data_IF_109764019582
#
_entry.id   IF_109764019582
#
_cell.length_a   1.000
_cell.length_b   1.000
_cell.length_c   1.000
_cell.angle_alpha   90.00
_cell.angle_beta   90.00
_cell.angle_gamma   90.00
#
_symmetry.space_group_name_H-M   'P 1'
#
loop_
_entity.id
_entity.type
_entity.pdbx_description
1 polymer ?
#
# COMPACT_ATOMS: atom_id res chain seq x y z
N UNK A 1 19.40 34.88 -62.83
CA UNK A 1 18.36 33.92 -63.61
C UNK A 1 16.64 33.91 -63.30
N UNK A 2 15.85 33.83 -64.05
CA UNK A 2 14.62 34.06 -64.38
C UNK A 2 13.50 33.63 -63.77
N UNK A 3 14.06 32.75 -62.73
CA UNK A 3 13.35 31.79 -61.77
C UNK A 3 13.88 31.24 -60.40
N UNK A 4 15.35 32.57 -60.29
CA UNK A 4 15.68 32.53 -58.68
C UNK A 4 14.67 32.54 -57.76
N UNK A 5 14.56 32.05 -56.42
CA UNK A 5 13.83 32.09 -55.41
C UNK A 5 14.59 33.90 -55.10
N UNK A 6 13.27 34.79 -54.69
CA UNK A 6 13.73 36.39 -53.97
C UNK A 6 14.42 36.28 -52.91
N UNK A 7 15.87 36.54 -52.45
CA UNK A 7 16.26 36.97 -51.44
C UNK A 7 15.71 37.40 -50.15
N UNK A 8 14.55 38.33 -50.80
CA UNK A 8 13.50 38.57 -49.37
C UNK A 8 12.33 37.74 -48.47
N UNK A 9 12.32 36.63 -49.56
CA UNK A 9 12.10 35.23 -48.84
C UNK A 9 12.93 34.98 -47.81
N UNK A 10 11.83 34.46 -46.33
CA UNK A 10 12.45 33.73 -44.96
C UNK A 10 11.73 32.64 -44.55
N UNK A 11 12.52 32.07 -43.96
CA UNK A 11 11.72 31.06 -43.56
C UNK A 11 11.94 31.13 -42.01
N UNK A 12 11.37 31.16 -40.87
CA UNK A 12 10.57 31.41 -39.39
C UNK A 12 12.18 32.98 -39.09
N UNK A 13 11.03 33.73 -39.83
CA UNK A 13 11.88 35.00 -40.22
C UNK A 13 13.64 35.25 -40.96
N UNK A 14 14.30 34.04 -40.69
CA UNK A 14 15.61 34.03 -40.92
C UNK A 14 15.56 34.26 -42.31
N UNK A 15 16.31 34.92 -43.57
CA UNK A 15 16.47 35.22 -44.96
C UNK A 15 17.08 34.32 -45.83
N UNK A 16 16.37 33.75 -46.90
CA UNK A 16 17.48 32.69 -47.68
C UNK A 16 18.42 33.16 -48.74
N UNK A 17 19.64 33.65 -47.79
CA UNK A 17 21.05 34.30 -48.34
C UNK A 17 21.38 33.31 -47.97
N UNK A 18 21.77 32.20 -47.68
CA UNK A 18 22.51 30.88 -47.05
C UNK A 18 22.36 29.83 -46.66
N UNK A 19 22.81 29.32 -45.93
CA UNK A 19 22.69 28.46 -44.81
C UNK A 19 21.72 28.46 -43.91
N UNK A 20 21.17 27.61 -43.35
CA UNK A 20 19.97 28.07 -42.58
C UNK A 20 19.87 27.14 -41.18
N UNK A 21 21.11 27.18 -39.91
CA UNK A 21 20.59 27.08 -39.00
C UNK A 21 19.72 27.07 -37.57
N UNK A 22 18.44 26.26 -37.48
CA UNK A 22 17.76 26.00 -37.10
C UNK A 22 18.28 25.31 -35.37
N UNK A 23 17.36 26.01 -34.87
CA UNK A 23 17.01 25.92 -32.88
C UNK A 23 15.69 25.34 -32.53
N UNK A 24 15.48 24.74 -31.68
CA UNK A 24 14.22 24.10 -30.87
C UNK A 24 13.36 24.99 -31.08
N UNK A 25 13.62 26.55 -30.68
CA UNK A 25 13.15 27.12 -30.26
C UNK A 25 12.40 27.92 -31.95
N UNK A 26 13.39 27.51 -33.15
CA UNK A 26 12.65 28.10 -33.96
C UNK A 26 11.60 27.83 -34.80
N UNK A 27 11.01 26.42 -34.24
CA UNK A 27 10.66 25.39 -34.73
C UNK A 27 9.22 25.31 -33.88
N UNK A 28 9.42 25.39 -32.45
CA UNK A 28 8.76 25.47 -31.18
C UNK A 28 8.81 24.10 -30.64
N UNK A 29 9.66 23.29 -31.18
CA UNK A 29 10.38 22.22 -30.56
C UNK A 29 11.06 22.12 -29.08
N UNK A 30 10.98 20.97 -27.83
CA UNK A 30 11.82 20.78 -27.60
C UNK A 30 12.89 20.54 -27.66
N UNK A 31 13.70 21.08 -26.65
CA UNK A 31 15.36 21.29 -26.92
C UNK A 31 15.59 19.92 -26.86
N UNK A 32 16.97 19.23 -27.40
CA UNK A 32 17.75 18.04 -26.82
C UNK A 32 18.70 18.65 -25.72
N UNK A 33 19.46 19.67 -25.86
CA UNK A 33 20.12 20.05 -24.60
C UNK A 33 19.30 20.85 -23.39
N UNK A 34 19.91 21.07 -22.26
CA UNK A 34 19.33 21.68 -21.10
C UNK A 34 19.24 22.90 -21.58
N UNK A 35 17.79 23.73 -20.98
CA UNK A 35 17.73 25.28 -21.56
C UNK A 35 17.78 25.93 -20.01
N UNK A 36 18.53 25.33 -19.62
CA UNK A 36 18.92 26.13 -17.67
C UNK A 36 19.50 24.59 -16.84
N UNK A 37 20.15 25.20 -15.70
CA UNK A 37 20.61 24.76 -14.40
C UNK A 37 20.00 25.02 -13.16
N UNK A 38 19.45 23.94 -12.42
CA UNK A 38 18.89 24.25 -11.12
C UNK A 38 20.59 23.80 -9.75
N UNK A 39 20.90 24.75 -8.82
CA UNK A 39 21.79 24.84 -8.63
C UNK A 39 21.79 24.80 -6.99
N UNK A 40 22.55 24.84 -6.13
CA UNK A 40 22.31 25.17 -4.75
C UNK A 40 22.30 26.28 -4.03
N UNK A 41 20.84 27.15 -3.61
CA UNK A 41 19.93 27.98 -2.80
C UNK A 41 19.19 28.80 -4.18
N UNK A 42 19.14 27.80 -5.31
CA UNK A 42 17.19 28.25 -6.48
C UNK A 42 17.03 27.95 -5.80
N UNK A 43 15.69 27.35 -6.34
CA UNK A 43 14.08 26.73 -6.08
C UNK A 43 13.98 26.40 -7.36
N UNK A 44 13.15 25.11 -7.33
CA UNK A 44 13.02 24.43 -8.42
C UNK A 44 11.68 24.81 -9.27
N UNK A 45 11.15 25.45 -8.68
CA UNK A 45 9.77 27.07 -9.33
C UNK A 45 10.81 27.53 -10.18
N UNK A 46 12.39 28.07 -9.77
CA UNK A 46 12.83 28.93 -10.86
C UNK A 46 12.79 28.68 -12.38
N UNK A 47 12.66 27.32 -12.47
CA UNK A 47 12.57 26.89 -14.03
C UNK A 47 11.15 27.25 -14.50
N UNK A 48 11.40 28.38 -14.93
CA UNK A 48 10.08 28.60 -15.48
C UNK A 48 10.15 28.40 -17.41
N UNK A 49 11.16 27.87 -17.79
CA UNK A 49 11.41 28.09 -19.24
C UNK A 49 10.96 26.52 -19.47
N UNK A 50 10.16 26.30 -20.79
CA UNK A 50 9.84 24.66 -21.17
C UNK A 50 10.91 24.06 -21.51
N UNK A 51 11.04 23.15 -21.62
CA UNK A 51 12.09 22.03 -21.83
C UNK A 51 12.50 21.52 -20.70
N UNK A 52 14.02 20.75 -20.52
CA UNK A 52 15.17 19.69 -19.53
C UNK A 52 15.56 21.03 -18.97
N UNK A 53 15.93 20.72 -18.06
CA UNK A 53 16.61 21.31 -16.79
C UNK A 53 17.82 20.90 -16.25
N UNK A 54 18.79 21.24 -16.43
CA UNK A 54 19.97 20.06 -15.52
C UNK A 54 19.25 20.22 -13.92
N UNK A 55 19.74 19.41 -13.12
CA UNK A 55 19.61 19.65 -11.53
C UNK A 55 20.99 19.21 -11.42
N UNK A 56 22.02 20.31 -10.59
CA UNK A 56 22.95 19.89 -10.17
C UNK A 56 23.35 20.50 -8.39
N UNK A 57 22.50 20.06 -7.52
CA UNK A 57 22.19 20.47 -6.29
C UNK A 57 23.18 19.49 -5.42
N UNK A 58 24.36 20.26 -4.65
CA UNK A 58 25.30 19.97 -4.25
C UNK A 58 24.80 19.55 -2.79
N UNK A 59 23.64 20.77 -2.50
CA UNK A 59 23.17 20.24 -1.26
C UNK A 59 21.93 21.17 -1.48
N UNK A 60 20.74 20.23 -1.24
CA UNK A 60 19.42 19.88 -1.56
C UNK A 60 18.81 20.72 0.08
N UNK A 61 19.58 21.21 0.65
CA UNK A 61 18.56 21.88 2.06
C UNK A 61 18.76 23.73 1.58
N UNK A 62 19.71 23.58 0.93
CA UNK A 62 19.59 25.19 -0.02
C UNK A 62 18.36 25.33 -0.70
N UNK A 63 17.63 24.34 -1.08
CA UNK A 63 17.03 24.59 -2.11
C UNK A 63 15.63 24.31 -1.88
N UNK A 64 14.42 25.13 -1.28
CA UNK A 64 13.13 25.03 -0.01
C UNK A 64 12.59 24.40 -0.65
N UNK A 65 12.06 24.23 -1.70
CA UNK A 65 11.30 23.30 -2.73
C UNK A 65 11.81 22.00 -3.53
N UNK A 66 12.64 21.39 -2.51
CA UNK A 66 13.35 20.51 -3.03
C UNK A 66 12.60 19.34 -2.84
N UNK A 67 11.89 18.44 -3.90
CA UNK A 67 11.20 16.55 -3.83
C UNK A 67 11.27 16.22 -2.33
N UNK A 68 10.36 15.91 -1.66
CA UNK A 68 10.84 15.44 -0.43
C UNK A 68 9.89 14.07 -0.40
N UNK A 69 10.43 13.14 0.15
CA UNK A 69 9.68 11.78 0.23
C UNK A 69 8.76 11.91 1.91
N UNK A 70 7.86 10.95 1.79
CA UNK A 70 6.30 11.32 3.19
C UNK A 70 7.04 10.82 4.10
N UNK A 71 8.60 10.73 4.34
CA UNK A 71 9.08 10.96 6.05
C UNK A 71 10.37 11.95 6.35
N UNK A 72 10.18 13.05 4.94
CA UNK A 72 10.79 14.16 5.17
C UNK A 72 12.29 14.22 4.93
N UNK A 73 12.96 12.74 4.25
CA UNK A 73 14.26 12.14 3.13
C UNK A 73 14.15 13.34 1.95
N UNK A 74 14.80 14.02 1.89
CA UNK A 74 15.02 14.49 -0.08
C UNK A 74 15.36 13.59 -0.46
N UNK A 75 14.65 13.86 -2.23
CA UNK A 75 15.11 13.34 -2.74
C UNK A 75 17.11 12.82 -3.38
N UNK A 76 17.56 11.95 -4.16
CA UNK A 76 18.96 12.25 -4.34
C UNK A 76 19.15 13.64 -5.67
N UNK A 77 20.17 14.82 -5.03
CA UNK A 77 20.37 16.12 -5.83
C UNK A 77 20.63 16.45 -6.97
N UNK A 78 20.64 15.38 -7.77
CA UNK A 78 21.41 15.23 -8.93
C UNK A 78 20.48 14.66 -9.80
N UNK A 79 19.96 15.44 -11.16
CA UNK A 79 19.35 14.81 -12.14
C UNK A 79 19.03 15.98 -13.10
N UNK A 80 17.73 15.44 -13.95
CA UNK A 80 17.48 16.24 -14.75
C UNK A 80 15.96 16.38 -14.52
N UNK A 81 15.03 18.16 -15.22
CA UNK A 81 13.61 18.09 -14.89
C UNK A 81 12.91 18.20 -16.42
N UNK A 82 11.71 18.13 -16.88
CA UNK A 82 10.90 18.32 -17.78
C UNK A 82 10.05 19.57 -17.00
N UNK A 83 10.01 20.62 -18.01
CA UNK A 83 9.21 21.64 -17.46
C UNK A 83 8.70 21.75 -19.12
N UNK A 84 6.96 21.84 -18.41
CA UNK A 84 5.72 22.35 -19.81
C UNK A 84 5.13 23.35 -19.11
N UNK A 85 4.81 24.29 -20.32
CA UNK A 85 3.62 25.30 -20.17
C UNK A 85 3.05 25.28 -21.04
N UNK A 86 1.62 25.04 -21.12
CA UNK A 86 0.69 25.64 -22.07
C UNK A 86 -0.45 26.13 -21.66
N UNK A 87 -0.87 27.00 -22.07
CA UNK A 87 -1.84 28.06 -21.84
C UNK A 87 -1.69 28.64 -20.25
N UNK A 88 -2.87 28.12 -19.63
CA UNK A 88 -2.79 28.45 -18.26
C UNK A 88 -2.51 27.15 -17.53
N UNK A 89 -1.71 26.47 -17.52
CA UNK A 89 -0.83 25.25 -16.68
C UNK A 89 0.26 25.07 -16.91
N UNK A 90 0.94 24.83 -16.18
CA UNK A 90 2.24 24.49 -15.91
C UNK A 90 2.89 23.17 -15.45
N UNK A 91 3.71 22.45 -15.31
CA UNK A 91 3.99 20.94 -14.83
C UNK A 91 5.53 20.71 -14.76
N UNK A 92 5.75 20.41 -13.97
CA UNK A 92 7.43 20.11 -13.46
C UNK A 92 7.31 18.81 -13.18
N UNK A 93 8.60 17.55 -14.01
CA UNK A 93 8.88 16.44 -13.95
C UNK A 93 10.31 16.11 -13.63
N UNK A 94 10.54 16.27 -11.68
CA UNK A 94 12.22 15.83 -11.71
C UNK A 94 12.07 14.16 -11.61
N UNK A 95 13.52 14.05 -12.48
CA UNK A 95 14.09 12.71 -12.59
C UNK A 95 15.57 12.48 -12.07
N UNK A 96 15.31 11.91 -10.70
CA UNK A 96 16.54 11.92 -9.74
C UNK A 96 17.73 10.97 -10.59
N UNK A 97 19.11 11.17 -10.71
CA UNK A 97 19.56 10.55 -11.07
C UNK A 97 19.92 9.09 -10.43
N UNK A 98 19.22 8.48 -9.54
CA UNK A 98 18.81 7.44 -8.67
C UNK A 98 17.64 6.74 -9.16
N UNK A 99 16.98 7.28 -9.83
CA UNK A 99 15.78 6.72 -10.84
C UNK A 99 14.35 7.47 -10.16
N UNK A 100 14.76 7.98 -8.75
CA UNK A 100 13.19 8.63 -8.01
C UNK A 100 12.56 9.57 -9.00
N UNK A 101 11.11 9.48 -9.35
CA UNK A 101 10.55 10.41 -9.92
C UNK A 101 9.99 11.37 -9.01
N UNK A 102 9.51 12.60 -9.10
CA UNK A 102 8.54 13.50 -8.52
C UNK A 102 7.92 14.63 -9.58
N UNK A 103 6.45 14.48 -9.25
CA UNK A 103 6.08 15.81 -10.30
C UNK A 103 5.24 16.41 -9.14
N UNK A 104 4.35 17.45 -10.48
CA UNK A 104 4.14 18.39 -9.77
C UNK A 104 3.14 19.79 -10.59
N UNK A 105 2.22 20.02 -10.81
CA UNK A 105 1.25 20.94 -11.68
C UNK A 105 0.10 21.71 -11.03
N UNK A 106 0.13 22.94 -11.83
CA UNK A 106 -1.04 23.89 -11.34
C UNK A 106 -1.38 24.19 -12.50
N UNK A 107 -3.33 25.25 -11.96
CA UNK A 107 -2.94 26.28 -12.62
C UNK A 107 -2.27 27.19 -13.03
N UNK A 108 -2.20 28.10 -14.18
CA UNK A 108 -1.36 29.37 -14.09
C UNK A 108 -0.22 29.28 -15.32
N UNK A 109 0.27 30.56 -15.10
CA UNK A 109 1.16 30.85 -16.57
C UNK A 109 2.55 30.60 -16.04
N UNK A 110 2.73 30.42 -14.83
CA UNK A 110 4.33 30.38 -14.11
C UNK A 110 4.40 29.40 -12.97
N UNK A 111 5.79 28.29 -13.03
CA UNK A 111 6.08 27.49 -12.32
C UNK A 111 5.76 28.21 -10.74
N UNK A 112 5.25 27.51 -9.48
CA UNK A 112 5.46 27.90 -8.02
C UNK A 112 5.16 27.09 -7.31
N UNK A 113 5.36 27.10 -5.99
CA UNK A 113 5.08 25.99 -4.45
C UNK A 113 3.52 26.15 -4.03
N UNK A 114 2.53 26.43 -4.92
CA UNK A 114 1.20 26.32 -4.14
C UNK A 114 0.57 24.53 -4.42
N UNK A 115 1.72 24.06 -5.24
CA UNK A 115 1.41 22.37 -4.92
C UNK A 115 2.73 21.82 -4.71
N UNK A 116 2.45 20.38 -3.70
CA UNK A 116 3.63 19.86 -3.33
C UNK A 116 3.71 18.98 -4.13
N UNK A 117 5.16 18.61 -4.02
CA UNK A 117 5.19 17.08 -5.09
C UNK A 117 4.90 15.80 -4.35
N UNK A 118 4.57 15.09 -5.86
CA UNK A 118 4.08 13.78 -5.38
C UNK A 118 5.24 12.91 -6.12
N UNK A 119 5.70 12.03 -5.18
CA UNK A 119 6.65 11.17 -5.70
C UNK A 119 6.24 9.52 -5.85
N UNK A 120 6.39 9.33 -6.95
CA UNK A 120 6.04 7.74 -8.11
C UNK A 120 6.82 6.73 -6.51
N UNK A 121 5.78 5.77 -6.63
CA UNK A 121 6.16 4.96 -5.87
C UNK A 121 7.31 3.56 -6.18
N UNK A 122 8.16 3.57 -5.05
CA UNK A 122 9.40 2.85 -6.49
C UNK A 122 9.91 1.39 -4.99
N UNK A 123 11.73 0.99 -5.18
CA UNK A 123 11.91 0.17 -4.65
C UNK A 123 12.51 1.13 -2.71
N UNK A 124 12.58 2.06 -2.86
CA UNK A 124 12.85 3.22 -2.03
C UNK A 124 11.33 3.72 -0.89
N UNK A 125 10.74 4.89 -2.02
CA UNK A 125 9.30 4.81 -1.92
C UNK A 125 8.10 3.72 -2.08
N UNK A 126 8.24 2.82 -1.23
CA UNK A 126 7.30 1.78 -1.02
C UNK A 126 6.40 1.77 -0.17
N UNK A 127 4.65 1.81 -0.66
CA UNK A 127 3.85 2.26 0.90
C UNK A 127 4.10 0.92 1.94
N UNK A 128 4.11 1.12 2.92
CA UNK A 128 4.13 0.61 4.23
C UNK A 128 2.96 -0.66 4.26
N UNK A 129 2.68 -1.44 5.20
CA UNK A 129 1.46 -2.13 4.56
C UNK A 129 0.50 -1.57 5.52
N UNK A 130 0.98 -0.25 6.38
CA UNK A 130 -0.25 0.41 7.00
C UNK A 130 -0.72 1.34 5.77
N UNK A 131 -0.37 2.00 5.04
CA UNK A 131 -0.82 2.96 3.71
C UNK A 131 -1.76 1.96 2.80
N UNK A 132 -1.63 0.92 2.65
CA UNK A 132 -2.26 0.09 2.25
C UNK A 132 -3.32 -0.45 2.82
N UNK A 133 -3.65 -0.54 4.06
CA UNK A 133 -4.27 -0.98 4.71
C UNK A 133 -4.00 -2.63 5.37
N UNK A 134 -2.88 -3.13 5.08
CA UNK A 134 -2.57 -4.52 4.73
C UNK A 134 -2.07 -5.10 6.35
N UNK A 135 -2.54 -6.54 6.74
CA UNK A 135 -1.80 -7.01 7.87
C UNK A 135 0.09 -6.75 7.45
N UNK A 136 0.70 -6.43 9.07
CA UNK A 136 2.53 -6.17 8.28
C UNK A 136 2.70 -7.75 8.38
N UNK A 137 4.15 -8.28 8.00
CA UNK A 137 4.66 -9.52 7.84
C UNK A 137 5.59 -10.08 9.20
N UNK A 138 5.07 -8.85 9.60
CA UNK A 138 6.19 -9.10 11.69
C UNK A 138 4.91 -9.04 12.34
N UNK A 139 3.47 -9.55 11.70
CA UNK A 139 2.18 -9.55 12.18
C UNK A 139 1.99 -8.44 12.84
N UNK A 140 0.64 -8.14 13.35
CA UNK A 140 -0.14 -7.06 14.09
C UNK A 140 -1.16 -7.62 14.48
N UNK A 141 -2.58 -6.69 14.91
CA UNK A 141 -3.60 -6.67 15.44
C UNK A 141 -5.03 -6.19 13.98
N UNK A 142 -5.49 -7.49 13.99
CA UNK A 142 -7.21 -7.44 13.76
C UNK A 142 -7.79 -6.93 14.36
N UNK A 143 -8.94 -5.92 14.08
CA UNK A 143 -9.96 -5.24 14.53
C UNK A 143 -10.73 -5.65 14.53
N UNK A 144 -11.60 -6.78 14.18
CA UNK A 144 -12.36 -7.18 13.53
C UNK A 144 -12.66 -9.05 13.21
N UNK A 145 -13.37 -9.57 12.75
CA UNK A 145 -13.41 -11.11 12.44
C UNK A 145 -12.39 -11.48 11.11
N UNK A 146 -12.03 -12.72 10.64
CA UNK A 146 -11.17 -12.75 9.69
C UNK A 146 -12.51 -13.95 9.46
N UNK A 147 -12.41 -14.53 8.03
CA UNK A 147 -13.19 -15.19 7.26
C UNK A 147 -12.09 -15.85 6.04
N UNK A 148 -11.92 -17.22 5.31
CA UNK A 148 -11.33 -17.80 5.16
C UNK A 148 -12.19 -18.24 4.13
N UNK A 149 -12.10 -17.78 2.73
CA UNK A 149 -13.11 -18.69 1.58
C UNK A 149 -14.62 -18.10 1.49
N UNK A 150 -14.45 -17.26 2.44
CA UNK A 150 -15.90 -16.53 3.28
C UNK A 150 -15.95 -15.22 3.28
N UNK A 151 -17.15 -14.71 3.77
CA UNK A 151 -17.18 -13.80 4.53
C UNK A 151 -17.54 -14.59 6.09
N UNK A 152 -17.43 -13.76 7.27
CA UNK A 152 -17.62 -14.26 8.67
C UNK A 152 -18.80 -13.58 9.19
N UNK A 153 -20.10 -14.58 9.44
CA UNK A 153 -20.86 -14.23 9.98
C UNK A 153 -21.28 -14.19 11.70
N UNK A 154 -20.16 -15.39 12.46
CA UNK A 154 -19.70 -15.06 13.61
C UNK A 154 -19.60 -13.93 14.37
N UNK A 155 -18.73 -13.00 13.49
CA UNK A 155 -18.42 -11.88 14.07
C UNK A 155 -17.52 -11.93 15.55
N UNK A 156 -17.31 -10.40 15.58
CA UNK A 156 -16.22 -9.82 17.11
C UNK A 156 -14.58 -10.63 16.49
N UNK A 157 -14.31 -10.72 17.46
CA UNK A 157 -12.83 -11.45 17.75
C UNK A 157 -13.24 -13.38 17.03
N UNK A 158 -13.44 -13.59 15.87
CA UNK A 158 -13.97 -14.61 15.18
C UNK A 158 -12.69 -15.37 13.84
N UNK A 159 -12.61 -16.30 13.97
CA UNK A 159 -11.96 -16.79 12.42
C UNK A 159 -13.24 -17.80 11.68
N UNK A 160 -13.64 -18.01 10.66
CA UNK A 160 -14.51 -19.08 9.65
C UNK A 160 -13.82 -19.82 8.42
N UNK A 161 -14.30 -21.06 8.23
CA UNK A 161 -13.26 -21.84 7.48
C UNK A 161 -14.28 -22.10 6.37
N UNK A 162 -14.81 -21.75 5.06
CA UNK A 162 -15.28 -22.58 4.36
C UNK A 162 -16.79 -22.04 4.04
N UNK A 163 -17.39 -21.97 5.55
CA UNK A 163 -18.80 -21.42 5.31
C UNK A 163 -18.64 -19.88 6.19
N UNK A 164 -19.71 -19.11 6.72
CA UNK A 164 -19.82 -18.25 6.81
C UNK A 164 -19.78 -18.21 8.12
N UNK A 165 -20.24 -19.42 9.19
CA UNK A 165 -20.80 -19.61 10.55
C UNK A 165 -19.68 -21.03 10.91
N UNK A 166 -19.28 -21.53 10.74
CA UNK A 166 -18.09 -22.65 11.07
C UNK A 166 -17.13 -21.94 10.93
N UNK A 167 -16.39 -22.18 12.48
CA UNK A 167 -14.89 -21.94 13.05
C UNK A 167 -14.50 -21.31 14.52
N UNK A 168 -13.95 -20.97 14.79
CA UNK A 168 -13.72 -20.30 16.00
C UNK A 168 -13.99 -19.08 16.85
N UNK A 169 -14.33 -18.89 17.60
CA UNK A 169 -14.96 -17.40 17.96
C UNK A 169 -14.06 -17.27 19.74
N UNK A 170 -13.41 -15.99 20.21
CA UNK A 170 -13.67 -15.59 21.64
C UNK A 170 -14.75 -15.18 22.25
N UNK A 171 -15.58 -15.81 23.12
CA UNK A 171 -16.58 -15.30 23.51
C UNK A 171 -16.44 -14.88 25.29
N UNK A 172 -14.93 -14.41 26.05
CA UNK A 172 -14.81 -13.85 27.23
C UNK A 172 -13.04 -14.16 26.74
N UNK A 173 -12.27 -13.18 28.07
CA UNK A 173 -11.22 -13.56 28.30
C UNK A 173 -10.83 -14.92 29.47
N UNK A 174 -9.95 -15.49 28.65
CA UNK A 174 -9.58 -17.30 28.68
C UNK A 174 -11.26 -18.21 27.77
N UNK A 175 -11.78 -17.51 27.27
CA UNK A 175 -12.58 -18.22 27.08
C UNK A 175 -12.91 -18.46 25.10
N UNK A 176 -12.46 -19.42 24.42
CA UNK A 176 -12.33 -20.15 23.48
C UNK A 176 -13.23 -20.89 22.83
N UNK A 177 -14.50 -20.62 21.97
CA UNK A 177 -15.54 -21.68 21.54
C UNK A 177 -15.11 -21.81 20.10
N UNK A 178 -15.87 -23.13 19.58
CA UNK A 178 -15.87 -23.48 18.74
C UNK A 178 -17.20 -23.82 17.94
N UNK A 179 -17.63 -23.26 16.73
CA UNK A 179 -18.36 -23.36 16.44
C UNK A 179 -18.92 -23.66 15.16
N UNK A 180 -20.38 -24.64 14.40
CA UNK A 180 -20.38 -25.71 13.14
C UNK A 180 -22.06 -25.22 12.62
N UNK A 181 -22.02 -24.69 11.44
CA UNK A 181 -23.07 -24.24 11.11
C UNK A 181 -24.13 -23.01 12.07
N UNK A 182 -23.01 -22.26 12.52
CA UNK A 182 -23.82 -21.66 13.94
C UNK A 182 -23.96 -21.96 15.16
N UNK A 183 -23.82 -22.99 15.32
CA UNK A 183 -24.38 -23.96 16.40
C UNK A 183 -22.62 -24.30 17.60
N UNK A 184 -23.09 -23.36 18.84
CA UNK A 184 -21.59 -23.77 19.26
C UNK A 184 -21.23 -25.17 20.01
N UNK A 185 -20.06 -25.76 19.66
CA UNK A 185 -20.29 -27.30 19.82
C UNK A 185 -18.76 -27.19 21.24
N UNK A 186 -18.12 -26.85 21.32
CA UNK A 186 -17.19 -26.95 22.19
C UNK A 186 -16.56 -25.59 23.04
N UNK A 187 -16.48 -25.06 24.42
CA UNK A 187 -15.66 -24.41 24.98
C UNK A 187 -14.80 -25.16 25.49
N UNK A 188 -13.24 -23.94 25.17
CA UNK A 188 -12.15 -23.97 26.44
C UNK A 188 -12.02 -22.98 27.06
N UNK A 189 -12.48 -23.21 28.49
CA UNK A 189 -12.07 -21.85 29.58
C UNK A 189 -10.91 -22.45 30.97
N UNK A 190 -11.21 -21.20 31.23
CA UNK A 190 -9.36 -21.40 32.38
C UNK A 190 -9.96 -22.60 33.13
N UNK A 191 -9.19 -23.99 32.92
CA UNK A 191 -9.43 -25.13 33.89
C UNK A 191 -10.28 -26.09 33.27
N UNK A 192 -11.24 -25.75 32.28
CA UNK A 192 -12.56 -26.89 31.64
C UNK A 192 -12.12 -26.73 30.47
N UNK A 193 -12.86 -27.83 29.71
CA UNK A 193 -13.05 -28.11 28.28
C UNK A 193 -14.69 -28.89 28.27
N UNK A 194 -16.03 -28.16 27.46
CA UNK A 194 -16.95 -28.22 27.33
C UNK A 194 -17.19 -28.40 26.35
N UNK A 195 -17.97 -29.68 26.10
CA UNK A 195 -18.44 -29.97 25.11
C UNK A 195 -20.23 -29.97 24.81
N UNK A 196 -20.66 -29.09 23.45
CA UNK A 196 -22.37 -29.12 24.41
C UNK A 196 -22.64 -30.20 22.84
N UNK A 197 -22.54 -31.22 23.33
CA UNK A 197 -22.96 -32.11 22.10
C UNK A 197 -22.46 -33.57 22.89
N UNK A 198 -22.44 -34.53 21.40
CA UNK A 198 -22.13 -35.93 21.90
C UNK A 198 -21.09 -36.33 21.64
N UNK A 199 -19.84 -36.45 22.20
CA UNK A 199 -18.33 -36.97 22.25
C UNK A 199 -18.44 -38.67 21.48
N UNK A 200 -18.60 -38.58 20.47
CA UNK A 200 -18.69 -39.86 19.68
C UNK A 200 -17.19 -40.33 19.34
N UNK A 201 -17.28 -41.47 20.02
CA UNK A 201 -15.84 -42.55 19.61
C UNK A 201 -15.98 -43.40 18.34
N UNK A 202 -15.20 -43.48 17.10
CA UNK A 202 -15.54 -44.26 16.20
C UNK A 202 -15.25 -43.23 14.63
N UNK A 203 -14.60 -43.52 13.61
CA UNK A 203 -13.82 -44.62 13.14
C UNK A 203 -12.40 -44.73 13.50
N UNK A 204 -11.46 -45.10 14.00
CA UNK A 204 -11.20 -45.98 14.48
C UNK A 204 -11.33 -46.30 16.22
N UNK A 205 -12.00 -45.44 16.63
CA UNK A 205 -12.41 -46.04 18.47
C UNK A 205 -11.62 -46.12 19.48
N UNK A 206 -11.34 -44.72 19.71
CA UNK A 206 -11.75 -44.59 21.81
C UNK A 206 -12.56 -43.73 22.38
N UNK A 207 -13.02 -43.82 23.28
CA UNK A 207 -13.25 -42.74 24.43
C UNK A 207 -13.31 -43.52 25.78
N UNK A 208 -12.99 -42.94 26.91
CA UNK A 208 -12.77 -42.69 28.41
C UNK A 208 -11.14 -42.83 28.70
N UNK A 209 -11.57 -41.83 29.74
CA UNK A 209 -10.35 -41.35 30.75
C UNK A 209 -10.48 -40.90 32.10
N UNK A 210 -10.23 -41.67 33.31
CA UNK A 210 -10.49 -41.75 34.56
C UNK A 210 -9.46 -40.90 35.36
N UNK A 211 -9.88 -40.84 36.39
CA UNK A 211 -8.76 -40.62 38.02
C UNK A 211 -9.99 -40.79 39.55
N UNK A 212 -9.28 -41.05 40.90
CA UNK A 212 -9.98 -41.19 41.69
C UNK A 212 -9.06 -40.59 42.66
N UNK A 213 -8.46 -39.63 42.91
CA UNK A 213 -7.70 -39.01 44.02
C UNK A 213 -8.13 -37.99 44.72
N UNK A 214 -7.53 -38.00 46.11
CA UNK A 214 -8.13 -36.97 46.93
C UNK A 214 -7.47 -35.79 46.87
N UNK A 215 -7.22 -35.39 46.05
CA UNK A 215 -6.19 -34.14 45.60
C UNK A 215 -6.89 -33.05 44.39
N UNK A 216 -6.03 -32.54 44.28
CA UNK A 216 -6.06 -31.02 43.14
C UNK A 216 -5.98 -31.69 41.63
N UNK A 217 -6.91 -32.95 41.39
CA UNK A 217 -6.25 -33.90 40.51
C UNK A 217 -7.43 -34.35 40.22
N UNK A 218 -8.00 -34.70 38.61
CA UNK A 218 -9.62 -35.50 38.63
C UNK A 218 -9.53 -36.64 38.61
N UNK A 219 -11.27 -36.83 38.39
CA UNK A 219 -11.60 -38.11 38.29
C UNK A 219 -12.59 -38.52 37.58
N UNK A 220 -13.45 -39.46 36.76
CA UNK A 220 -13.96 -40.32 35.65
C UNK A 220 -15.64 -40.77 36.24
N UNK A 221 -16.42 -40.84 35.20
CA UNK A 221 -17.72 -40.96 35.70
C UNK A 221 -18.79 -42.16 34.51
N UNK A 222 -19.21 -42.70 35.03
CA UNK A 222 -20.75 -44.19 33.65
C UNK A 222 -21.69 -43.21 33.78
N UNK A 223 -22.38 -43.09 32.93
CA UNK A 223 -24.27 -42.62 32.54
C UNK A 223 -24.91 -43.75 31.59
N UNK A 224 -25.68 -44.00 32.82
CA UNK A 224 -27.16 -45.41 32.91
C UNK A 224 -27.94 -45.32 33.27
N UNK A 225 -29.38 -46.40 33.04
CA UNK A 225 -30.45 -46.80 33.70
C UNK A 225 -31.22 -48.38 33.10
N UNK A 226 -32.11 -48.15 32.42
CA UNK A 226 -32.32 -49.96 31.14
C UNK A 226 -33.30 -49.36 30.42
N UNK A 227 -34.70 -50.18 29.76
CA UNK A 227 -35.88 -48.83 28.81
C UNK A 227 -37.58 -49.12 29.63
N UNK A 228 -37.26 -49.75 30.81
CA UNK A 228 -38.80 -49.41 31.56
C UNK A 228 -38.32 -49.00 32.84
N UNK A 229 -36.68 -48.83 32.73
CA UNK A 229 -35.66 -47.75 33.25
C UNK A 229 -34.97 -47.03 32.17
N UNK A 230 -33.66 -46.06 32.54
CA UNK A 230 -33.26 -45.33 31.48
C UNK A 230 -31.82 -45.74 30.84
N UNK A 231 -31.18 -47.13 30.64
CA UNK A 231 -30.26 -48.05 29.76
C UNK A 231 -28.75 -48.14 30.63
N UNK A 232 -28.70 -48.91 31.60
CA UNK A 232 -28.20 -48.97 33.37
C UNK A 232 -26.33 -48.66 34.09
N UNK A 233 -26.15 -47.07 34.75
CA UNK A 233 -25.37 -47.28 35.70
C UNK A 233 -25.34 -48.27 37.07
N UNK A 234 -24.14 -48.68 37.34
CA UNK A 234 -23.80 -48.98 38.65
C UNK A 234 -22.16 -49.09 38.85
N UNK A 235 -21.46 -48.79 40.34
CA UNK A 235 -20.69 -47.87 40.88
C UNK A 235 -20.21 -48.99 41.99
#
# INVERSE_FOLDING_TARGET
AKNAVPVTRRVNNKPLSGDITLSAADVRAISADAVGEITDNSTMASANTPGWWRVAVSNSDTVTDFPTYPDGSKLYSYGYMLVEKIGEVWFQHYYAHMGANAKRQDWGTEPNTSRPWIIDYNTANKPSAGDVGALPITGGRLNGSLGIGTDNALGGNSIVLGDNDTGFKQNGDGILDTFANNQHTVRVAPGEMQVLGTIRAGNTKRLSLTSSNGSTLNAGFNLWGDANRPTVIEL
#
